data_IF_249830690940
#
_entry.id   IF_249830690940
#
_cell.length_a   1.000
_cell.length_b   1.000
_cell.length_c   1.000
_cell.angle_alpha   90.00
_cell.angle_beta   90.00
_cell.angle_gamma   90.00
#
_symmetry.space_group_name_H-M   'P 1'
#
loop_
_entity.id
_entity.type
_entity.pdbx_description
1 polymer ?
#
# COMPACT_ATOMS: atom_id res chain seq x y z
N UNK A 1 -28.72 31.33 39.14
CA UNK A 1 -27.61 30.92 37.85
C UNK A 1 -27.77 29.90 37.86
N UNK A 2 -28.67 28.63 38.09
CA UNK A 2 -27.99 26.89 37.73
C UNK A 2 -28.53 26.53 36.13
N UNK A 3 -29.24 27.28 35.93
CA UNK A 3 -29.36 26.67 33.90
C UNK A 3 -28.25 26.17 33.10
N UNK A 4 -27.35 27.59 33.48
CA UNK A 4 -26.09 27.53 32.14
C UNK A 4 -25.17 26.26 31.94
N UNK A 5 -24.77 25.79 33.79
CA UNK A 5 -24.03 24.52 33.48
C UNK A 5 -24.22 23.08 33.03
N UNK A 6 -25.85 22.84 33.09
CA UNK A 6 -25.89 21.27 32.94
C UNK A 6 -26.06 21.89 30.89
N UNK A 7 -26.47 23.05 30.34
CA UNK A 7 -26.17 22.91 28.88
C UNK A 7 -24.65 22.88 28.71
N UNK A 8 -23.88 23.26 29.41
CA UNK A 8 -22.57 23.29 28.91
C UNK A 8 -21.83 21.94 29.10
N UNK A 9 -22.33 21.17 30.08
CA UNK A 9 -21.98 19.53 30.29
C UNK A 9 -22.58 18.97 29.12
N UNK A 10 -23.79 19.16 28.62
CA UNK A 10 -24.20 18.28 27.42
C UNK A 10 -23.61 18.86 25.96
N UNK A 11 -23.18 20.31 25.38
CA UNK A 11 -22.31 20.26 24.62
C UNK A 11 -20.88 19.84 24.85
N UNK A 12 -20.39 19.37 26.03
CA UNK A 12 -18.78 19.15 26.29
C UNK A 12 -19.18 17.56 25.67
N UNK A 13 -20.14 16.67 26.59
CA UNK A 13 -20.58 15.07 25.96
C UNK A 13 -20.71 14.95 24.40
N UNK A 14 -21.72 15.87 23.87
CA UNK A 14 -21.61 15.73 22.74
C UNK A 14 -20.76 16.21 21.41
N UNK A 15 -19.57 17.18 22.06
CA UNK A 15 -18.42 17.07 21.25
C UNK A 15 -16.93 16.19 21.55
N UNK A 16 -17.20 15.15 22.49
CA UNK A 16 -16.49 14.10 23.04
C UNK A 16 -16.83 12.90 22.29
N UNK A 17 -18.69 12.84 21.99
CA UNK A 17 -19.13 11.89 21.25
C UNK A 17 -18.90 12.21 19.97
N UNK A 18 -18.62 13.24 19.41
CA UNK A 18 -18.35 13.51 17.86
C UNK A 18 -16.88 12.78 17.32
N UNK A 19 -16.65 13.12 18.45
CA UNK A 19 -14.89 13.24 18.41
C UNK A 19 -14.39 11.33 18.52
N UNK A 20 -15.59 10.72 19.25
CA UNK A 20 -15.33 9.56 19.59
C UNK A 20 -15.47 8.36 18.46
N UNK A 21 -15.98 9.22 17.85
CA UNK A 21 -16.64 7.99 16.62
C UNK A 21 -15.84 7.77 15.47
N UNK A 22 -15.26 8.77 15.38
CA UNK A 22 -14.16 8.44 13.97
C UNK A 22 -12.59 8.17 14.78
N UNK A 23 -12.25 7.12 15.01
CA UNK A 23 -10.73 6.87 15.04
C UNK A 23 -10.29 7.35 14.53
N UNK A 24 -8.93 8.01 14.63
CA UNK A 24 -8.07 8.53 13.83
C UNK A 24 -7.78 7.52 12.86
N UNK A 25 -7.54 7.60 11.47
CA UNK A 25 -7.11 6.86 10.45
C UNK A 25 -5.46 6.23 10.96
N UNK A 26 -4.77 7.35 11.41
CA UNK A 26 -3.38 6.78 11.68
C UNK A 26 -3.01 5.90 12.80
N UNK A 27 -4.34 5.60 13.91
CA UNK A 27 -4.03 4.96 15.10
C UNK A 27 -4.62 3.69 13.87
N UNK A 28 -5.45 3.06 12.91
CA UNK A 28 -5.64 1.85 12.52
C UNK A 28 -4.54 1.76 11.63
N UNK A 29 -3.76 2.51 10.98
CA UNK A 29 -2.61 1.94 9.75
C UNK A 29 -1.55 1.41 11.10
N UNK A 30 -1.43 2.21 12.56
CA UNK A 30 -0.55 1.39 13.45
C UNK A 30 -0.85 0.17 14.06
N UNK A 31 -2.02 0.31 14.19
CA UNK A 31 -2.60 -0.85 14.58
C UNK A 31 -2.34 -2.21 13.34
N UNK A 32 -2.95 -1.80 11.98
CA UNK A 32 -2.23 -2.80 10.80
C UNK A 32 -1.05 -2.68 10.91
N UNK A 33 0.18 -2.22 11.24
CA UNK A 33 1.17 -2.24 11.08
C UNK A 33 1.42 -3.54 12.27
N UNK A 34 0.96 -3.42 13.66
CA UNK A 34 1.24 -4.43 14.77
C UNK A 34 0.49 -5.97 14.19
N UNK A 35 -0.35 -5.46 13.49
CA UNK A 35 -0.61 -7.11 12.98
C UNK A 35 -0.27 -7.64 11.90
N UNK A 36 0.54 -7.12 10.99
CA UNK A 36 1.65 -7.28 10.26
C UNK A 36 3.03 -8.05 10.61
N UNK A 37 3.78 -7.38 12.00
CA UNK A 37 4.65 -8.28 12.87
C UNK A 37 4.35 -9.60 13.39
N UNK A 38 2.67 -9.80 13.56
CA UNK A 38 2.10 -11.40 13.79
C UNK A 38 1.45 -11.63 12.58
N UNK A 39 2.17 -11.67 11.11
CA UNK A 39 1.02 -12.09 10.09
C UNK A 39 0.51 -12.90 9.74
N UNK A 40 1.11 -14.48 10.16
CA UNK A 40 0.89 -15.53 10.41
C UNK A 40 -0.84 -15.59 10.75
N UNK A 41 -0.84 -14.79 12.31
CA UNK A 41 -2.07 -15.19 13.43
C UNK A 41 -3.21 -13.94 12.49
N UNK A 42 -2.57 -12.81 12.00
CA UNK A 42 -3.80 -11.50 11.00
C UNK A 42 -4.34 -12.18 10.09
N UNK A 43 -3.25 -12.71 8.86
CA UNK A 43 -3.38 -12.40 7.75
C UNK A 43 -3.22 -13.77 6.99
N UNK A 44 -4.25 -14.10 6.04
CA UNK A 44 -3.98 -15.45 4.95
C UNK A 44 -3.43 -14.70 3.44
N UNK A 45 -2.76 -15.15 3.23
CA UNK A 45 -2.02 -15.69 1.82
C UNK A 45 -2.60 -15.97 1.02
N UNK A 46 -3.57 -16.02 0.08
CA UNK A 46 -4.04 -16.99 -0.83
C UNK A 46 -3.51 -16.58 -2.05
N UNK A 47 -3.47 -17.97 -2.88
CA UNK A 47 -2.66 -17.71 -4.20
C UNK A 47 -3.93 -17.85 -5.60
N UNK A 48 -4.88 -18.24 -4.97
CA UNK A 48 -5.87 -19.53 -5.98
C UNK A 48 -6.53 -18.26 -7.05
N UNK A 49 -6.20 -17.16 -7.14
CA UNK A 49 -7.39 -16.29 -8.13
C UNK A 49 -5.89 -14.66 -8.31
N UNK A 50 -4.61 -15.47 -8.04
CA UNK A 50 -3.65 -14.47 -7.54
C UNK A 50 -3.09 -13.90 -6.08
N UNK A 51 -2.04 -13.24 -5.90
CA UNK A 51 -2.27 -12.88 -4.35
C UNK A 51 -2.69 -12.24 -4.13
N UNK A 52 -3.56 -12.72 -2.96
CA UNK A 52 -4.12 -11.57 -2.05
C UNK A 52 -4.14 -11.65 -0.50
N UNK A 53 -4.01 -10.60 0.23
CA UNK A 53 -4.31 -10.64 1.62
C UNK A 53 -5.81 -10.75 2.47
N UNK A 54 -5.94 -11.83 3.11
CA UNK A 54 -7.27 -12.19 3.55
C UNK A 54 -7.05 -11.46 5.40
N UNK A 55 -7.55 -10.42 5.79
CA UNK A 55 -7.41 -10.06 7.06
C UNK A 55 -8.66 -11.18 8.42
N UNK A 56 -7.96 -11.67 8.78
CA UNK A 56 -8.88 -12.29 9.97
C UNK A 56 -9.33 -11.45 10.83
N UNK A 57 -9.13 -10.27 11.23
CA UNK A 57 -9.51 -9.32 11.92
C UNK A 57 -9.23 -7.95 11.66
N UNK A 58 -10.19 -7.95 10.32
CA UNK A 58 -10.20 -6.57 9.95
C UNK A 58 -10.25 -5.40 10.84
N UNK A 59 -9.41 -4.07 10.23
CA UNK A 59 -9.40 -3.24 11.26
C UNK A 59 -9.79 -1.67 10.56
N UNK A 60 -9.29 -1.98 8.95
CA UNK A 60 -9.30 -0.72 8.08
C UNK A 60 -10.75 -0.50 7.57
N UNK A 61 -10.98 0.68 7.75
CA UNK A 61 -12.74 0.94 7.22
C UNK A 61 -12.42 1.48 5.87
N UNK A 62 -14.06 1.17 5.17
CA UNK A 62 -14.12 1.82 3.96
C UNK A 62 -13.14 3.30 3.33
N UNK A 63 -13.81 4.40 4.72
CA UNK A 63 -13.30 5.72 5.03
C UNK A 63 -11.94 5.74 5.18
N UNK A 64 -11.34 4.64 5.26
CA UNK A 64 -9.88 4.80 5.72
C UNK A 64 -9.20 4.96 4.50
N UNK A 65 -9.95 3.85 3.65
CA UNK A 65 -9.03 3.31 2.39
C UNK A 65 -9.71 5.05 1.47
N UNK A 66 -10.63 5.27 1.66
CA UNK A 66 -10.77 6.64 0.47
C UNK A 66 -9.84 7.74 1.11
N UNK A 67 -9.55 7.71 2.39
CA UNK A 67 -8.50 8.34 2.57
C UNK A 67 -7.44 8.57 2.34
N UNK A 68 -6.96 7.56 2.24
CA UNK A 68 -5.55 6.93 2.06
C UNK A 68 -5.37 7.66 0.65
N UNK A 69 -6.51 7.00 0.18
CA UNK A 69 -6.28 7.22 -1.81
C UNK A 69 -6.72 8.55 -2.14
N UNK A 70 -7.27 9.82 -1.30
CA UNK A 70 -7.45 10.92 -1.16
C UNK A 70 -8.47 11.24 -2.28
N UNK A 71 -9.56 10.30 -2.51
CA UNK A 71 -10.57 10.23 -3.24
C UNK A 71 -11.19 8.67 -3.06
N UNK A 72 -12.84 8.71 -3.64
CA UNK A 72 -13.37 7.67 -4.24
C UNK A 72 -12.87 7.29 -5.25
N UNK A 73 -12.95 5.76 -5.19
CA UNK A 73 -12.77 4.94 -6.36
C UNK A 73 -13.14 4.71 -7.84
N UNK A 74 -12.97 4.59 -8.67
CA UNK A 74 -13.07 4.69 -10.23
C UNK A 74 -14.52 3.58 -10.01
N UNK A 75 -14.54 2.49 -9.37
CA UNK A 75 -15.17 1.50 -9.57
C UNK A 75 -15.76 1.27 -8.10
N UNK A 76 -16.80 0.93 -8.02
CA UNK A 76 -17.26 0.92 -6.39
C UNK A 76 -18.75 -0.49 -6.61
N UNK A 77 -19.16 -1.16 -6.52
CA UNK A 77 -19.97 -2.10 -6.44
C UNK A 77 -20.23 -2.73 -4.84
N UNK A 78 -21.75 -2.36 -4.84
CA UNK A 78 -22.32 -3.19 -3.67
C UNK A 78 -22.95 -4.55 -3.75
N UNK A 79 -22.57 -5.54 -3.04
CA UNK A 79 -23.31 -6.80 -3.20
C UNK A 79 -24.07 -7.31 -1.76
N UNK A 80 -25.11 -6.96 -1.20
CA UNK A 80 -25.51 -7.19 0.10
C UNK A 80 -24.45 -6.13 1.14
N UNK A 81 -23.50 -7.43 2.01
CA UNK A 81 -22.95 -6.72 2.99
C UNK A 81 -21.39 -6.19 2.35
N UNK A 82 -21.26 -6.90 1.35
CA UNK A 82 -19.72 -6.69 0.89
C UNK A 82 -19.67 -5.16 -0.22
N UNK A 83 -18.88 -4.67 -0.66
CA UNK A 83 -18.10 -3.71 -0.72
C UNK A 83 -16.77 -4.13 -1.56
N UNK A 84 -16.65 -3.46 -3.15
CA UNK A 84 -15.60 -3.95 -3.75
C UNK A 84 -15.13 -2.43 -4.28
N UNK A 85 -14.14 -1.94 -3.74
CA UNK A 85 -13.47 -1.39 -4.35
C UNK A 85 -12.37 -0.94 -5.26
N UNK A 86 -12.23 -0.55 -6.29
CA UNK A 86 -11.23 -1.06 -7.80
C UNK A 86 -10.40 0.23 -7.96
N UNK A 87 -9.39 0.44 -7.06
CA UNK A 87 -8.33 1.28 -7.49
C UNK A 87 -7.37 1.05 -8.98
N UNK A 88 -7.37 1.84 -9.85
CA UNK A 88 -6.00 1.45 -11.22
C UNK A 88 -5.04 3.27 -11.10
N UNK A 89 -3.78 2.69 -11.16
CA UNK A 89 -2.71 3.55 -10.88
C UNK A 89 -1.95 3.26 -12.14
N UNK A 90 -2.59 4.74 -12.47
CA UNK A 90 -1.43 4.84 -14.12
C UNK A 90 0.27 5.05 -14.18
N UNK A 91 0.87 5.01 -15.01
CA UNK A 91 1.85 5.52 -14.59
C UNK A 91 1.89 7.08 -15.15
N UNK A 92 2.74 7.58 -14.74
CA UNK A 92 2.60 9.12 -15.28
C UNK A 92 3.70 9.48 -16.40
N UNK A 93 4.29 8.83 -16.94
CA UNK A 93 5.07 8.42 -18.09
C UNK A 93 5.22 7.17 -18.74
N UNK A 94 3.96 7.11 -19.59
CA UNK A 94 3.78 5.62 -19.99
C UNK A 94 4.84 5.75 -21.33
N UNK A 95 5.41 5.02 -21.87
CA UNK A 95 6.06 4.56 -22.90
C UNK A 95 4.97 3.90 -24.36
N UNK A 96 5.49 4.69 -25.04
CA UNK A 96 3.98 4.12 -26.14
C UNK A 96 5.11 2.96 -26.90
N UNK A 97 4.55 1.77 -26.46
CA UNK A 97 4.94 0.58 -26.91
C UNK A 97 3.60 -0.51 -26.46
N UNK A 98 3.10 -1.33 -27.45
CA UNK A 98 2.16 -1.98 -27.07
C UNK A 98 2.63 -2.80 -25.89
N UNK A 99 3.89 -3.59 -25.64
CA UNK A 99 3.89 -4.02 -24.88
C UNK A 99 4.29 -3.29 -23.34
N UNK A 100 4.06 -1.70 -23.41
CA UNK A 100 3.87 -1.01 -22.46
C UNK A 100 2.55 -0.46 -21.65
N UNK A 101 1.99 -0.67 -23.24
CA UNK A 101 0.18 -0.46 -22.66
C UNK A 101 -0.43 -0.70 -21.56
N UNK A 102 0.00 -2.05 -21.30
CA UNK A 102 -0.40 -3.10 -20.57
C UNK A 102 -0.17 -3.18 -19.44
N UNK A 103 1.62 -2.60 -19.55
CA UNK A 103 1.78 -2.47 -17.73
C UNK A 103 2.27 -1.07 -17.47
N UNK A 104 1.13 -0.22 -18.04
CA UNK A 104 0.96 1.34 -17.50
C UNK A 104 0.13 1.37 -16.61
N UNK A 105 -0.90 0.17 -16.23
CA UNK A 105 -1.71 0.39 -15.35
C UNK A 105 -1.61 -0.79 -14.36
N UNK A 106 -2.02 -0.72 -13.18
CA UNK A 106 -1.77 -1.49 -12.04
C UNK A 106 -2.81 -1.15 -11.62
N UNK A 107 -3.89 -2.52 -11.15
CA UNK A 107 -5.40 -2.38 -10.57
C UNK A 107 -5.06 -3.08 -8.82
N UNK A 108 -5.47 -2.68 -7.95
CA UNK A 108 -5.84 -3.02 -6.62
C UNK A 108 -7.33 -2.87 -6.61
N UNK A 109 -7.51 -3.84 -6.30
CA UNK A 109 -9.45 -4.35 -5.45
C UNK A 109 -9.05 -4.40 -3.74
N UNK A 110 -9.58 -3.54 -2.99
CA UNK A 110 -10.03 -4.00 -1.53
C UNK A 110 -11.78 -4.54 -1.69
N UNK A 111 -11.94 -5.40 -1.39
CA UNK A 111 -13.13 -6.18 -0.81
C UNK A 111 -13.37 -5.88 0.71
N UNK A 112 -14.53 -5.21 0.80
CA UNK A 112 -15.37 -5.17 2.48
C UNK A 112 -16.04 -5.85 2.70
N UNK A 113 -16.52 -6.24 3.90
CA UNK A 113 -17.43 -6.65 4.11
C UNK A 113 -17.60 -5.95 5.85
N UNK A 114 -19.07 -5.65 5.71
CA UNK A 114 -19.37 -5.03 7.46
C UNK A 114 -19.15 -3.12 7.12
N UNK A 115 -18.41 -2.51 6.05
CA UNK A 115 -17.61 -1.27 6.36
C UNK A 115 -16.03 -1.57 6.57
N UNK A 116 -15.59 -2.66 6.26
CA UNK A 116 -14.19 -2.81 7.29
C UNK A 116 -13.69 -4.09 6.33
N UNK A 117 -12.25 -3.76 5.67
CA UNK A 117 -11.45 -4.27 4.64
C UNK A 117 -11.10 -5.59 5.21
N UNK A 118 -11.22 -6.86 4.48
CA UNK A 118 -11.32 -8.28 4.45
C UNK A 118 -10.22 -9.11 3.97
N UNK A 119 -10.11 -8.38 2.15
CA UNK A 119 -9.28 -8.90 1.49
C UNK A 119 -8.20 -7.62 0.75
N UNK A 120 -7.33 -8.05 0.06
CA UNK A 120 -6.37 -6.64 -0.67
C UNK A 120 -6.21 -8.06 -1.86
N UNK A 121 -6.66 -7.79 -2.96
CA UNK A 121 -5.97 -8.74 -4.16
C UNK A 121 -5.16 -7.95 -5.19
N UNK A 122 -3.73 -8.12 -5.21
CA UNK A 122 -3.35 -7.73 -6.09
C UNK A 122 -3.59 -8.34 -7.32
N UNK A 123 -2.78 -7.33 -8.71
CA UNK A 123 -3.28 -7.92 -10.28
C UNK A 123 -2.60 -9.49 -10.42
N UNK A 124 -3.70 -10.38 -10.99
CA UNK A 124 -2.65 -11.74 -10.94
C UNK A 124 -1.37 -11.63 -12.12
N UNK A 125 -0.72 -10.35 -12.70
CA UNK A 125 0.44 -10.87 -13.21
C UNK A 125 1.22 -10.28 -12.17
N UNK A 126 1.11 -9.98 -10.94
CA UNK A 126 2.07 -9.89 -9.86
C UNK A 126 2.87 -11.62 -9.10
N UNK A 127 1.71 -12.65 -9.25
CA UNK A 127 1.81 -13.83 -8.77
C UNK A 127 2.79 -14.71 -9.73
N UNK A 128 3.20 -13.95 -10.51
CA UNK A 128 4.09 -14.84 -11.17
C UNK A 128 5.63 -14.76 -11.42
N UNK A 129 6.18 -13.46 -10.99
CA UNK A 129 7.46 -12.74 -10.51
C UNK A 129 7.55 -11.98 -9.09
N UNK A 130 6.63 -12.08 -7.89
CA UNK A 130 6.60 -11.80 -6.81
C UNK A 130 6.28 -13.98 -5.84
N UNK A 131 7.55 -13.56 -5.33
CA UNK A 131 7.55 -14.73 -4.38
C UNK A 131 6.45 -14.49 -3.29
N UNK A 132 5.09 -14.99 -2.54
CA UNK A 132 4.84 -15.58 -1.47
C UNK A 132 5.66 -14.85 -0.44
N UNK A 133 6.52 -15.52 -0.05
CA UNK A 133 7.45 -15.38 1.02
C UNK A 133 8.28 -14.23 0.69
N UNK A 134 8.26 -13.02 -0.02
CA UNK A 134 8.91 -12.24 0.00
C UNK A 134 7.69 -11.22 0.47
N UNK A 135 6.70 -11.30 -0.01
CA UNK A 135 5.63 -10.50 0.11
C UNK A 135 4.89 -10.45 1.53
N UNK A 136 5.05 -11.50 2.31
CA UNK A 136 5.02 -11.59 3.41
C UNK A 136 6.15 -11.43 4.46
N UNK A 137 7.42 -11.66 3.90
CA UNK A 137 8.62 -11.62 5.06
C UNK A 137 9.02 -9.70 5.17
N UNK A 138 7.96 -9.13 3.98
CA UNK A 138 8.21 -7.18 3.70
C UNK A 138 7.27 -6.76 4.37
N UNK A 139 5.79 -7.27 4.67
CA UNK A 139 5.18 -7.26 5.57
C UNK A 139 5.47 -7.33 7.13
N UNK A 140 6.01 -8.23 6.93
CA UNK A 140 6.64 -8.79 8.34
C UNK A 140 7.55 -7.74 8.68
N UNK A 141 8.36 -7.31 8.15
CA UNK A 141 9.58 -6.44 8.17
C UNK A 141 9.21 -4.76 8.30
N UNK A 142 8.04 -4.89 7.45
CA UNK A 142 7.16 -3.24 7.77
C UNK A 142 6.50 -3.30 9.43
N UNK A 143 6.20 -4.48 9.80
CA UNK A 143 5.25 -4.95 11.21
C UNK A 143 6.41 -4.69 11.74
N UNK A 144 7.49 -5.02 12.02
CA UNK A 144 8.71 -4.61 13.02
C UNK A 144 9.77 -3.52 12.53
N UNK A 145 9.28 -2.80 11.81
CA UNK A 145 10.04 -1.43 11.43
C UNK A 145 10.07 -0.24 12.26
N UNK A 146 10.95 0.44 12.18
CA UNK A 146 10.55 2.09 12.75
C UNK A 146 9.72 3.16 12.22
N UNK A 147 8.88 3.61 13.49
CA UNK A 147 8.14 4.40 12.67
C UNK A 147 8.38 5.97 13.16
N UNK A 148 8.54 6.89 11.72
CA UNK A 148 9.18 8.09 12.08
C UNK A 148 7.83 8.82 12.03
N UNK A 149 7.23 9.55 13.07
CA UNK A 149 5.78 10.25 12.93
C UNK A 149 5.80 11.93 12.04
N UNK A 150 7.29 12.43 12.35
CA UNK A 150 7.79 13.74 11.81
C UNK A 150 7.39 13.64 10.01
N UNK A 151 8.40 12.37 9.33
CA UNK A 151 8.79 12.12 7.73
C UNK A 151 6.92 11.50 7.40
N UNK A 152 6.18 10.84 8.85
CA UNK A 152 5.22 9.86 8.64
C UNK A 152 5.64 8.86 7.56
N UNK A 153 6.67 8.23 7.95
CA UNK A 153 7.31 7.06 7.16
C UNK A 153 7.19 5.47 8.29
N UNK A 154 7.34 4.92 7.99
CA UNK A 154 8.11 3.53 8.07
C UNK A 154 9.36 3.06 7.55
N UNK A 155 10.29 2.60 8.62
CA UNK A 155 11.85 2.10 7.94
C UNK A 155 12.14 0.47 8.39
N UNK A 156 12.33 -0.11 7.68
CA UNK A 156 12.38 -1.48 8.16
C UNK A 156 13.45 -2.18 7.12
N UNK A 157 14.47 -3.11 8.09
CA UNK A 157 14.85 -4.04 7.34
C UNK A 157 14.79 -5.19 7.15
N UNK A 158 14.45 -6.05 5.61
CA UNK A 158 14.13 -7.33 5.57
C UNK A 158 15.08 -8.41 6.04
N UNK A 159 15.24 -8.83 7.16
CA UNK A 159 16.00 -10.26 7.37
C UNK A 159 16.00 -11.31 7.02
N UNK A 160 17.15 -11.78 6.07
CA UNK A 160 17.25 -12.48 5.30
C UNK A 160 17.46 -14.22 5.59
N UNK A 161 17.74 -14.04 7.18
CA UNK A 161 18.40 -15.24 7.88
C UNK A 161 17.34 -16.17 8.25
N UNK A 162 16.22 -16.00 7.83
CA UNK A 162 15.62 -17.02 7.69
C UNK A 162 15.13 -17.30 6.17
N UNK A 163 15.67 -17.47 5.30
CA UNK A 163 15.28 -18.04 3.94
C UNK A 163 16.49 -17.26 3.08
N UNK A 164 17.23 -18.66 3.25
CA UNK A 164 19.06 -19.11 2.59
C UNK A 164 18.72 -18.79 0.96
N UNK A 165 17.28 -18.97 0.08
CA UNK A 165 17.23 -18.89 -1.20
C UNK A 165 17.42 -17.54 -1.69
N UNK A 166 18.11 -17.34 -2.68
CA UNK A 166 18.72 -16.51 -3.57
C UNK A 166 17.23 -16.23 -4.49
N UNK A 167 16.33 -17.41 -4.76
CA UNK A 167 15.45 -16.86 -5.65
C UNK A 167 14.54 -16.52 -5.14
N UNK A 168 14.15 -15.79 -3.77
CA UNK A 168 13.00 -15.05 -3.03
C UNK A 168 12.78 -13.49 -3.37
N UNK A 169 14.30 -12.73 -3.85
CA UNK A 169 14.54 -11.40 -4.01
C UNK A 169 14.32 -11.35 -5.67
N UNK A 170 13.54 -10.49 -6.08
CA UNK A 170 13.30 -10.11 -8.10
C UNK A 170 14.43 -9.21 -8.26
N UNK A 171 15.02 -10.08 -9.36
CA UNK A 171 16.10 -9.55 -10.34
C UNK A 171 15.27 -7.79 -10.98
N UNK A 172 16.55 -6.84 -11.61
CA UNK A 172 15.89 -6.04 -12.10
C UNK A 172 14.93 -6.25 -13.35
N UNK A 173 15.22 -7.20 -13.94
CA UNK A 173 14.83 -7.94 -15.31
C UNK A 173 13.23 -8.38 -14.93
N UNK A 174 12.89 -9.20 -14.05
CA UNK A 174 11.72 -9.14 -13.38
C UNK A 174 10.65 -7.75 -13.01
N UNK A 175 11.15 -6.99 -12.41
CA UNK A 175 10.82 -5.72 -11.87
C UNK A 175 10.49 -4.65 -13.18
N UNK A 176 11.47 -4.79 -14.19
CA UNK A 176 10.71 -4.12 -15.17
C UNK A 176 9.70 -5.11 -16.41
N UNK A 177 9.55 -6.25 -16.05
CA UNK A 177 8.66 -7.31 -16.95
C UNK A 177 6.67 -7.07 -15.86
N UNK A 178 7.53 -6.48 -14.49
CA UNK A 178 5.96 -6.42 -14.13
C UNK A 178 5.61 -5.00 -14.16
N UNK A 179 6.45 -4.05 -14.16
CA UNK A 179 6.19 -2.28 -14.20
C UNK A 179 6.62 -1.84 -15.09
N UNK A 180 7.19 -2.64 -16.19
CA UNK A 180 7.51 -1.86 -17.79
C UNK A 180 8.77 -1.26 -17.26
N UNK A 181 8.84 -0.08 -17.93
CA UNK A 181 10.07 1.05 -18.18
C UNK A 181 9.86 2.11 -16.94
N UNK A 182 10.94 2.25 -16.54
CA UNK A 182 10.76 3.28 -15.28
C UNK A 182 10.67 5.07 -15.45
N UNK A 183 9.97 5.70 -14.63
CA UNK A 183 10.19 6.95 -15.53
C UNK A 183 11.90 7.35 -15.05
N UNK A 184 12.44 7.15 -14.15
CA UNK A 184 14.15 7.57 -14.33
C UNK A 184 15.15 6.14 -13.96
N UNK A 185 16.08 6.35 -14.33
CA UNK A 185 17.10 5.08 -13.87
C UNK A 185 18.59 5.90 -13.69
N UNK A 186 19.32 5.64 -12.56
CA UNK A 186 19.87 6.46 -11.99
C UNK A 186 21.06 5.06 -12.01
N UNK A 187 22.36 4.88 -12.53
CA UNK A 187 23.22 3.77 -12.22
C UNK A 187 24.48 4.80 -11.75
N UNK A 188 25.37 3.78 -10.95
CA UNK A 188 26.29 4.02 -10.54
C UNK A 188 27.02 3.08 -10.41
N UNK A 189 28.54 2.83 -9.71
CA UNK A 189 29.59 1.75 -10.13
C UNK A 189 28.82 0.52 -9.13
N UNK A 190 28.34 1.02 -8.03
CA UNK A 190 27.94 -0.21 -7.34
C UNK A 190 26.35 -0.70 -7.01
N UNK A 191 25.44 0.58 -7.89
CA UNK A 191 24.07 0.23 -8.07
C UNK A 191 23.40 0.98 -8.85
N UNK A 192 22.20 0.42 -9.18
CA UNK A 192 20.73 0.76 -10.22
C UNK A 192 19.81 1.35 -9.39
N UNK A 193 18.88 2.01 -9.74
CA UNK A 193 18.38 2.67 -9.36
C UNK A 193 16.94 2.80 -10.31
N UNK A 194 15.86 1.86 -10.12
CA UNK A 194 14.54 2.03 -11.09
C UNK A 194 13.68 2.79 -10.37
N UNK A 195 12.89 4.46 -10.84
CA UNK A 195 12.54 5.33 -10.10
C UNK A 195 10.77 5.42 -11.14
N UNK A 196 9.90 4.79 -10.65
CA UNK A 196 8.46 4.76 -10.86
C UNK A 196 7.74 5.64 -10.33
N UNK A 197 6.90 6.35 -10.60
CA UNK A 197 5.81 7.81 -10.68
C UNK A 197 4.27 6.94 -10.93
N UNK A 198 3.09 7.40 -10.28
CA UNK A 198 2.14 6.69 -10.71
C UNK A 198 0.86 7.74 -10.47
N UNK A 199 -0.10 8.10 -10.84
CA UNK A 199 -1.56 8.63 -11.01
C UNK A 199 -2.44 7.54 -10.23
N UNK A 200 -3.62 7.87 -9.22
CA UNK A 200 -4.66 7.14 -8.74
C UNK A 200 -5.76 7.58 -9.61
N UNK A 201 -6.49 6.78 -10.05
CA UNK A 201 -7.62 7.31 -11.14
C UNK A 201 -8.74 7.10 -10.10
N UNK A 202 -8.98 8.05 -10.03
CA UNK A 202 -10.24 8.40 -8.50
C UNK A 202 -11.50 9.35 -9.20
N UNK A 203 -12.94 8.76 -8.94
CA UNK A 203 -14.00 9.24 -9.94
C UNK A 203 -14.50 10.91 -9.58
N UNK A 204 -13.51 11.60 -8.79
CA UNK A 204 -14.15 13.04 -9.14
C UNK A 204 -12.74 13.99 -9.30
N UNK A 205 -11.74 14.04 -10.08
CA UNK A 205 -10.53 14.54 -10.86
C UNK A 205 -10.80 15.55 -11.72
N UNK A 206 -11.51 16.88 -11.32
CA UNK A 206 -11.78 17.80 -12.09
C UNK A 206 -10.37 18.76 -12.66
N UNK A 207 -9.67 18.50 -11.77
CA UNK A 207 -8.12 18.69 -11.69
C UNK A 207 -7.37 17.75 -11.11
N UNK A 208 -6.34 16.86 -12.26
CA UNK A 208 -5.78 15.76 -11.95
C UNK A 208 -4.33 17.31 -11.82
N UNK A 209 -3.79 17.08 -10.49
CA UNK A 209 -2.82 17.52 -10.22
C UNK A 209 -1.83 16.90 -10.55
N UNK A 210 -1.10 17.35 -11.73
CA UNK A 210 0.45 16.38 -12.15
C UNK A 210 1.60 16.12 -11.32
N UNK A 211 1.21 16.37 -9.91
CA UNK A 211 2.09 15.58 -8.68
C UNK A 211 1.81 13.92 -8.63
N UNK A 212 2.45 13.11 -8.41
CA UNK A 212 2.46 11.82 -8.61
C UNK A 212 1.78 11.42 -7.04
N UNK A 213 0.87 10.67 -7.34
CA UNK A 213 0.17 9.96 -5.61
C UNK A 213 0.91 8.86 -4.95
N UNK A 214 1.89 8.51 -6.32
CA UNK A 214 2.76 6.94 -5.70
C UNK A 214 4.06 7.22 -6.36
N UNK A 215 5.17 7.16 -5.41
CA UNK A 215 6.46 7.35 -6.04
C UNK A 215 7.17 5.77 -5.67
N UNK A 216 7.87 5.23 -6.13
CA UNK A 216 8.44 4.38 -6.09
C UNK A 216 10.15 4.14 -6.63
N UNK A 217 11.27 3.72 -6.07
CA UNK A 217 12.14 3.53 -6.02
C UNK A 217 12.34 2.34 -5.29
N UNK A 218 13.31 1.77 -6.44
CA UNK A 218 13.94 0.37 -6.24
C UNK A 218 15.21 0.22 -6.67
N UNK A 219 16.32 -0.01 -5.92
CA UNK A 219 18.11 0.11 -5.77
C UNK A 219 18.55 -1.25 -5.85
N UNK A 220 18.80 -1.84 -7.04
CA UNK A 220 19.95 -2.99 -7.02
C UNK A 220 21.19 -2.52 -7.03
N UNK A 221 21.94 -3.96 -6.55
CA UNK A 221 23.48 -4.12 -6.49
C UNK A 221 23.65 -4.46 -8.16
N UNK A 222 24.81 -3.52 -8.23
CA UNK A 222 25.36 -4.08 -9.50
C UNK A 222 25.80 -4.82 -9.62
N UNK A 223 26.32 -6.25 -8.97
CA UNK A 223 26.85 -7.24 -8.96
C UNK A 223 26.23 -8.22 -9.19
N UNK A 224 24.77 -8.35 -8.44
CA UNK A 224 24.43 -9.66 -9.08
C UNK A 224 22.55 -9.61 -9.28
N UNK A 225 22.48 -8.15 -9.57
CA UNK A 225 21.19 -6.94 -9.92
C UNK A 225 19.82 -7.65 -9.07
N UNK A 226 20.48 -8.10 -7.83
CA UNK A 226 19.14 -8.45 -6.57
C UNK A 226 18.71 -6.79 -6.12
N UNK A 227 17.56 -7.16 -5.68
CA UNK A 227 17.03 -6.01 -5.03
C UNK A 227 17.78 -5.81 -3.55
N UNK A 228 18.39 -4.08 -3.48
CA UNK A 228 18.77 -3.70 -1.84
C UNK A 228 18.33 -3.10 -1.46
N UNK A 229 17.44 -2.25 -2.02
CA UNK A 229 16.50 -1.39 -1.31
C UNK A 229 14.87 -1.11 -1.93
N UNK A 230 13.99 -1.14 -1.35
CA UNK A 230 12.47 -0.48 -1.98
C UNK A 230 12.08 0.51 -1.26
N UNK A 231 12.31 1.73 -1.69
CA UNK A 231 11.66 3.15 -1.04
C UNK A 231 10.20 3.29 -1.69
N UNK A 232 8.78 3.27 -0.99
CA UNK A 232 7.76 3.92 -1.43
C UNK A 232 7.32 5.09 -0.85
N UNK A 233 6.68 6.19 -1.49
CA UNK A 233 6.04 7.29 -1.11
C UNK A 233 4.75 7.01 -1.66
N UNK A 234 3.59 7.01 -0.64
CA UNK A 234 2.44 7.15 -0.88
C UNK A 234 1.19 8.35 -0.38
N UNK A 235 1.13 9.25 -1.60
CA UNK A 235 0.15 10.13 -0.85
C UNK A 235 0.80 11.04 0.65
N UNK A 236 2.44 11.08 0.57
CA UNK A 236 3.01 11.66 1.71
C UNK A 236 3.24 10.83 2.66
N UNK A 237 2.52 9.45 2.72
CA UNK A 237 3.25 8.41 3.34
C UNK A 237 4.62 7.55 2.60
N UNK A 238 5.27 7.51 3.73
CA UNK A 238 6.60 7.13 3.19
C UNK A 238 6.64 5.12 3.93
N UNK A 239 7.14 4.29 3.18
CA UNK A 239 8.19 3.48 3.90
C UNK A 239 9.38 2.70 2.51
N UNK A 240 10.18 2.17 3.71
CA UNK A 240 11.24 1.86 3.48
C UNK A 240 11.59 0.53 3.79
N UNK A 241 12.06 -0.07 3.09
CA UNK A 241 12.59 -1.94 3.33
C UNK A 241 14.21 -1.84 2.90
N UNK A 242 15.14 -2.06 3.56
CA UNK A 242 16.40 -2.43 3.04
C UNK A 242 16.62 -4.08 3.01
N UNK A 243 17.07 -4.94 1.79
CA UNK A 243 17.02 -6.41 1.91
C UNK A 243 19.04 -7.06 2.09
#
# INVERSE_FOLDING_TARGET
>A
MKIQTRHLVYCLISVFLIFGTGGCVYWRLLKLKKQFRHFERYVILEKTYGLSLTFKKPILLEQDIVWLFKGKPAIRAQSGRQTLFKYTFKKLYPVESPLEIDLAQIALSFLFQDNTLHKVRLPKTFSRYIEPELLTGSLRSVGRGTVDKQQRSVSATFQTKQHTDARIIPTRAEVERILGTPYNLTETSSSSTLFYQYHIHIKSNRHQDSRPNVQLWLTFSSMDNKIISAKASFNGLGASIRF
#
